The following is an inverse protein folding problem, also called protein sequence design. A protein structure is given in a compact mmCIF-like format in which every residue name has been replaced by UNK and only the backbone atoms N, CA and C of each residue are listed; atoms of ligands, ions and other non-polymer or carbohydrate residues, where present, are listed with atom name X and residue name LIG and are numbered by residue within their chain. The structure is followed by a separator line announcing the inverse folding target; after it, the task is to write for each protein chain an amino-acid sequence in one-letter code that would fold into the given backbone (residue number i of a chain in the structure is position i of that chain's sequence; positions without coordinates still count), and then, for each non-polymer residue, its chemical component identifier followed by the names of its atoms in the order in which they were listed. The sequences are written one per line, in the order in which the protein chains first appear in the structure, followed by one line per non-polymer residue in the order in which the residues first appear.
data_IF_740178334828
#
_entry.id   IF_740178334828
#
_cell.length_a   1.000
_cell.length_b   1.000
_cell.length_c   1.000
_cell.angle_alpha   90.00
_cell.angle_beta   90.00
_cell.angle_gamma   90.00
#
_symmetry.space_group_name_H-M   'P 1'
#
loop_
_entity.id
_entity.type
_entity.pdbx_description
1 polymer ?
#
# COMPACT_ATOMS: atom_id res chain seq x y z
N UNK A 1 -16.45 17.42 -4.27
CA UNK A 1 -15.55 16.78 -5.07
C UNK A 1 -14.17 16.85 -3.55
N UNK A 2 -13.55 15.32 -3.15
CA UNK A 2 -12.67 15.25 -2.40
C UNK A 2 -11.51 14.51 -3.21
N UNK A 3 -10.27 15.14 -3.50
CA UNK A 3 -9.32 14.71 -4.01
C UNK A 3 -8.40 14.65 -2.97
N UNK A 4 -7.53 13.02 -2.96
CA UNK A 4 -6.45 12.72 -2.30
C UNK A 4 -5.31 12.71 -3.27
N UNK A 5 -4.15 13.46 -2.88
CA UNK A 5 -2.66 14.15 -3.42
C UNK A 5 -1.64 13.11 -2.31
N UNK A 6 -0.66 12.51 -3.64
CA UNK A 6 0.50 12.03 -2.66
C UNK A 6 1.20 10.63 -3.78
N UNK A 7 2.46 11.06 -3.52
CA UNK A 7 3.28 9.67 -4.07
C UNK A 7 3.51 8.84 -3.83
N UNK A 8 4.19 7.91 -4.53
CA UNK A 8 4.09 6.34 -4.70
C UNK A 8 5.37 6.13 -3.59
N UNK A 9 5.98 7.16 -3.16
CA UNK A 9 6.82 6.91 -1.63
C UNK A 9 6.78 7.77 -0.78
N UNK A 10 7.17 7.99 0.68
CA UNK A 10 7.52 8.91 1.64
C UNK A 10 8.78 8.93 2.36
N UNK A 11 9.45 7.85 2.50
CA UNK A 11 10.85 7.54 3.31
C UNK A 11 12.18 7.75 2.61
N UNK A 12 11.75 8.86 1.41
CA UNK A 12 12.99 9.21 0.32
C UNK A 12 13.94 10.35 1.42
N UNK A 13 15.31 9.68 1.40
CA UNK A 13 16.40 9.98 2.35
C UNK A 13 16.38 11.63 1.84
N UNK A 14 16.46 11.49 0.56
CA UNK A 14 16.63 12.83 -0.39
C UNK A 14 16.14 13.80 -0.77
N UNK A 15 15.31 13.97 0.34
CA UNK A 15 14.27 14.89 0.95
C UNK A 15 14.40 15.87 2.41
N UNK A 16 15.71 15.36 2.99
CA UNK A 16 16.15 16.00 4.13
C UNK A 16 16.47 17.37 3.70
N UNK A 17 16.09 18.77 4.25
CA UNK A 17 17.10 19.36 4.08
C UNK A 17 16.07 20.15 2.94
N UNK A 18 14.81 19.88 1.91
CA UNK A 18 14.33 20.50 1.49
C UNK A 18 12.33 20.03 1.48
N UNK A 19 12.20 18.85 1.64
CA UNK A 19 11.10 18.80 1.76
C UNK A 19 11.33 18.24 3.33
N UNK A 20 11.86 17.45 3.68
CA UNK A 20 11.84 17.35 5.61
C UNK A 20 12.77 17.55 6.02
N UNK A 21 12.56 18.34 7.22
CA UNK A 21 13.31 19.44 8.09
C UNK A 21 14.49 18.82 8.25
N UNK A 22 15.70 19.46 8.13
CA UNK A 22 17.36 19.09 8.34
C UNK A 22 17.48 18.16 9.76
N UNK A 23 18.11 16.71 9.62
CA UNK A 23 18.21 16.65 10.95
C UNK A 23 17.49 15.54 11.11
N UNK A 24 16.31 15.01 10.42
CA UNK A 24 14.78 14.34 10.50
C UNK A 24 15.29 12.55 10.14
N UNK A 25 15.04 11.91 11.17
CA UNK A 25 15.07 10.83 11.32
C UNK A 25 14.09 9.66 9.98
N UNK A 26 14.26 8.50 10.16
CA UNK A 26 13.37 7.84 9.11
C UNK A 26 12.44 7.73 10.03
N UNK A 27 12.08 7.24 11.31
CA UNK A 27 11.33 7.12 11.62
C UNK A 27 10.15 8.26 11.77
N UNK A 28 10.31 9.42 11.71
CA UNK A 28 9.56 10.74 11.19
C UNK A 28 9.22 11.00 10.10
N UNK A 29 9.33 10.17 9.34
CA UNK A 29 8.96 10.82 7.32
C UNK A 29 7.32 10.43 7.38
N UNK A 30 6.71 9.59 7.80
CA UNK A 30 5.32 8.88 7.40
C UNK A 30 4.58 10.30 8.37
N UNK A 31 4.99 10.23 9.34
CA UNK A 31 4.25 12.07 9.87
C UNK A 31 4.86 13.21 9.25
N UNK A 32 6.25 13.41 9.26
CA UNK A 32 6.01 14.35 8.32
C UNK A 32 5.46 14.50 6.90
N UNK A 33 5.57 13.26 6.10
CA UNK A 33 4.73 13.56 5.06
C UNK A 33 3.39 14.22 5.37
N UNK A 34 2.49 13.42 6.09
CA UNK A 34 1.11 13.08 6.30
C UNK A 34 0.58 15.23 6.62
N UNK A 35 1.70 16.07 7.07
CA UNK A 35 1.84 17.33 6.96
C UNK A 35 1.45 18.10 5.49
N UNK A 36 1.64 17.44 4.23
CA UNK A 36 1.71 17.76 3.28
C UNK A 36 0.84 16.79 1.95
N UNK A 37 0.42 15.93 2.17
CA UNK A 37 -0.34 14.94 1.32
C UNK A 37 -1.17 14.30 2.08
N UNK A 38 -2.28 13.75 1.71
CA UNK A 38 -3.87 13.40 1.70
C UNK A 38 -3.53 11.58 1.96
N UNK A 39 -2.65 11.53 1.10
CA UNK A 39 -2.48 9.95 0.14
C UNK A 39 -1.18 9.71 0.50
N UNK A 40 -0.59 8.05 0.26
CA UNK A 40 0.64 7.74 -0.08
C UNK A 40 -0.01 6.53 -0.81
N UNK A 41 0.46 5.85 -1.88
CA UNK A 41 0.80 4.95 -2.91
C UNK A 41 1.70 4.02 -1.99
N UNK A 42 1.14 2.91 -1.37
CA UNK A 42 1.99 2.10 -0.23
C UNK A 42 3.16 0.91 -1.08
N UNK A 43 4.10 1.61 -2.07
CA UNK A 43 4.79 0.67 -2.84
C UNK A 43 5.96 -0.10 -1.70
N UNK A 44 6.07 0.36 -0.37
CA UNK A 44 6.80 -0.54 0.22
C UNK A 44 6.24 -2.24 0.40
N UNK A 45 4.97 -2.10 0.25
CA UNK A 45 3.72 -3.48 0.77
C UNK A 45 4.32 -4.02 -0.82
N UNK A 46 4.58 -4.08 -1.95
CA UNK A 46 5.01 -4.57 -3.05
C UNK A 46 6.13 -5.54 -2.71
N UNK A 47 7.42 -5.13 -2.09
CA UNK A 47 8.54 -5.62 -1.97
C UNK A 47 8.60 -6.24 -0.89
N UNK A 48 7.95 -5.64 0.51
CA UNK A 48 7.66 -6.36 1.71
C UNK A 48 6.58 -6.03 2.91
N UNK A 49 5.89 -7.18 3.35
CA UNK A 49 4.91 -7.38 4.08
C UNK A 49 5.26 -6.79 5.12
N UNK A 50 4.94 -5.68 5.78
CA UNK A 50 5.05 -5.35 7.51
C UNK A 50 4.37 -5.90 8.53
N UNK A 51 4.76 -6.14 9.20
CA UNK A 51 4.58 -6.87 10.82
C UNK A 51 3.72 -5.88 11.01
N UNK A 52 2.55 -6.90 12.18
CA UNK A 52 1.85 -5.98 12.75
C UNK A 52 2.33 -4.86 13.63
N UNK A 53 3.00 -5.12 14.16
CA UNK A 53 3.91 -3.67 14.90
C UNK A 53 4.20 -2.65 14.07
N UNK A 54 4.52 -2.97 12.60
CA UNK A 54 5.00 -1.84 12.07
C UNK A 54 3.92 -0.90 11.45
N UNK A 55 2.76 -1.87 10.84
CA UNK A 55 1.48 -1.53 10.57
C UNK A 55 0.98 -0.37 11.82
N UNK A 56 0.82 -0.96 13.26
CA UNK A 56 -0.13 -0.36 14.27
C UNK A 56 0.61 1.26 14.34
N UNK A 57 2.13 0.90 14.12
CA UNK A 57 2.88 2.31 13.90
C UNK A 57 2.99 3.32 12.80
N UNK A 58 2.66 2.72 11.83
CA UNK A 58 2.14 3.16 10.44
C UNK A 58 0.58 3.68 11.14
N UNK A 59 -0.18 3.23 11.42
CA UNK A 59 -1.70 3.77 11.77
C UNK A 59 -1.67 5.02 12.63
N UNK A 60 -0.71 4.89 13.83
CA UNK A 60 -0.54 5.66 14.94
C UNK A 60 0.07 7.40 14.64
N UNK A 61 0.47 7.38 13.05
CA UNK A 61 1.50 8.29 12.62
C UNK A 61 0.42 8.77 11.51
N UNK A 62 -0.24 8.23 11.54
CA UNK A 62 -1.25 8.98 10.04
C UNK A 62 -2.07 9.78 11.20
N UNK A 63 -2.98 10.64 10.55
CA UNK A 63 -3.85 11.61 10.90
C UNK A 63 -4.92 10.72 10.71
N UNK A 64 -6.48 11.64 11.04
CA UNK A 64 -7.60 11.04 10.52
C UNK A 64 -7.61 11.78 9.20
N UNK A 65 -8.54 11.35 8.16
CA UNK A 65 -8.22 11.26 6.67
C UNK A 65 -7.54 11.72 5.52
N UNK A 66 -6.17 10.99 6.41
CA UNK A 66 -5.25 10.36 5.64
C UNK A 66 -5.15 8.98 4.65
N UNK A 67 -5.44 8.69 4.09
CA UNK A 67 -5.70 7.60 2.93
C UNK A 67 -3.70 6.73 2.35
N UNK A 68 -3.35 5.32 3.27
CA UNK A 68 -2.27 4.98 2.80
C UNK A 68 -3.02 3.42 1.84
N UNK A 69 -2.44 3.40 0.44
CA UNK A 69 -2.58 2.52 -0.29
C UNK A 69 -1.79 1.46 -0.58
N UNK A 70 -2.10 0.26 0.43
CA UNK A 70 -1.27 -0.79 -0.30
C UNK A 70 -1.23 -1.46 -1.78
N UNK A 71 -0.06 -1.35 -2.05
CA UNK A 71 0.08 -2.59 -3.15
C UNK A 71 0.60 -3.71 -2.73
N UNK A 72 -0.33 -5.00 -3.48
CA UNK A 72 -0.34 -5.68 -3.34
C UNK A 72 1.45 -6.39 -3.27
N UNK A 73 1.86 -7.74 -2.71
CA UNK A 73 3.38 -8.00 -2.57
C UNK A 73 3.28 -8.80 -3.69
N UNK A 74 4.76 -8.04 -5.00
CA UNK A 74 5.47 -8.86 -5.91
C UNK A 74 5.07 -10.39 -5.93
N UNK A 75 5.69 -10.80 -4.76
CA UNK A 75 5.08 -12.25 -4.85
C UNK A 75 4.06 -13.33 -5.05
N UNK A 76 3.05 -12.48 -4.92
CA UNK A 76 1.43 -13.02 -5.02
C UNK A 76 1.18 -12.50 -6.42
N UNK A 77 2.00 -11.52 -6.89
CA UNK A 77 1.63 -10.50 -8.49
C UNK A 77 2.04 -10.90 -9.82
N UNK A 78 3.47 -11.52 -9.43
CA UNK A 78 4.49 -11.21 -10.54
C UNK A 78 5.01 -12.54 -10.85
N UNK A 79 4.75 -13.74 -10.52
CA UNK A 79 5.01 -15.06 -10.46
C UNK A 79 4.07 -16.09 -11.23
N UNK A 80 3.20 -15.49 -11.54
CA UNK A 80 2.13 -16.30 -12.38
C UNK A 80 0.78 -15.58 -12.40
N UNK A 81 -0.19 -16.67 -12.52
CA UNK A 81 -1.53 -16.65 -12.24
C UNK A 81 -1.73 -16.17 -10.58
N UNK A 82 -3.13 -15.60 -10.78
CA UNK A 82 -3.60 -14.54 -9.53
C UNK A 82 -4.12 -15.75 -8.69
N UNK A 83 -5.09 -16.59 -9.38
CA UNK A 83 -6.02 -17.23 -8.22
C UNK A 83 -5.27 -18.22 -7.60
N UNK A 84 -4.14 -18.90 -7.49
CA UNK A 84 -3.37 -19.50 -6.89
C UNK A 84 -3.21 -18.51 -5.94
N UNK A 85 -2.70 -17.36 -5.54
CA UNK A 85 -2.60 -16.12 -4.46
C UNK A 85 -3.85 -15.48 -3.88
N UNK A 86 -5.15 -16.07 -3.89
CA UNK A 86 -6.22 -15.17 -3.50
C UNK A 86 -5.94 -15.88 -1.80
N UNK A 87 -5.83 -16.85 -1.19
CA UNK A 87 -5.32 -17.21 0.58
C UNK A 87 -4.64 -16.34 0.76
N UNK A 88 -3.49 -15.84 0.44
CA UNK A 88 -2.19 -15.34 0.76
C UNK A 88 -2.63 -13.30 0.75
N UNK A 89 -3.34 -13.34 -0.61
CA UNK A 89 -3.64 -11.92 -0.81
C UNK A 89 -4.77 -11.47 0.22
N UNK A 90 -5.95 -12.44 0.55
CA UNK A 90 -6.69 -12.36 1.85
C UNK A 90 -6.25 -12.28 2.95
N UNK A 91 -5.10 -13.19 3.47
CA UNK A 91 -3.70 -12.69 4.48
C UNK A 91 -3.44 -11.33 4.73
N UNK A 92 -3.19 -11.10 3.47
CA UNK A 92 -2.79 -9.67 2.84
C UNK A 92 -3.68 -8.34 3.48
N UNK A 93 -4.78 -8.91 2.97
CA UNK A 93 -5.79 -8.19 3.09
C UNK A 93 -6.13 -7.32 4.82
N UNK A 94 -6.39 -8.98 5.79
CA UNK A 94 -6.64 -8.86 6.75
C UNK A 94 -5.78 -8.20 7.86
N UNK A 95 -4.49 -8.09 7.53
CA UNK A 95 -3.27 -7.85 8.19
C UNK A 95 -3.10 -5.98 8.27
N UNK A 96 -3.61 -5.72 6.57
CA UNK A 96 -3.49 -4.18 6.37
C UNK A 96 -4.63 -3.69 7.08
N UNK A 97 -5.96 -4.24 7.67
CA UNK A 97 -7.22 -3.94 8.13
C UNK A 97 -6.66 -3.34 9.41
N UNK A 98 -5.50 -3.76 9.91
CA UNK A 98 -4.57 -2.98 11.15
C UNK A 98 -4.27 -1.46 10.83
N UNK A 99 -4.56 -0.93 9.88
CA UNK A 99 -4.39 0.85 9.50
C UNK A 99 -5.99 1.45 9.59
N UNK A 100 -6.95 0.45 10.16
CA UNK A 100 -8.16 0.69 10.35
C UNK A 100 -8.56 1.84 9.96
N UNK A 101 -9.41 3.39 10.15
CA UNK A 101 -9.82 4.36 9.21
C UNK A 101 -8.79 4.97 8.00
N UNK A 102 -7.42 4.87 8.24
CA UNK A 102 -5.85 5.08 7.32
C UNK A 102 -6.15 4.31 5.94
N UNK A 103 -6.86 2.99 6.13
CA UNK A 103 -6.92 2.10 4.82
C UNK A 103 -7.65 2.76 3.70
N UNK A 104 -6.81 2.99 3.28
CA UNK A 104 -7.54 3.42 1.34
C UNK A 104 -6.89 2.05 0.60
N UNK A 105 -7.60 2.25 -0.74
CA UNK A 105 -7.73 1.24 -1.18
C UNK A 105 -6.36 0.18 -1.99
N UNK A 106 -6.48 -1.11 -2.06
CA UNK A 106 -5.45 -1.95 -2.08
C UNK A 106 -5.54 -2.13 -3.57
N UNK A 107 -4.68 -2.27 -3.95
CA UNK A 107 -4.35 -2.46 -5.65
C UNK A 107 -3.61 -3.75 -5.85
N UNK A 108 -3.48 -3.79 -7.18
CA UNK A 108 -2.89 -4.82 -7.63
C UNK A 108 -2.31 -4.35 -9.34
N UNK A 109 -0.85 -4.01 -9.16
CA UNK A 109 -0.53 -3.88 -10.60
C UNK A 109 -0.09 -5.43 -11.32
N UNK A 110 -0.12 -5.36 -12.54
CA UNK A 110 0.46 -6.50 -13.10
C UNK A 110 1.13 -6.23 -13.90
N UNK A 111 2.54 -7.76 -14.03
CA UNK A 111 3.31 -7.61 -14.62
C UNK A 111 3.47 -7.87 -16.23
N UNK A 112 4.09 -7.11 -16.69
CA UNK A 112 3.81 -6.68 -18.43
C UNK A 112 3.76 -8.26 -18.89
N UNK A 113 3.86 -9.48 -18.59
CA UNK A 113 3.75 -10.84 -19.43
C UNK A 113 2.39 -11.17 -18.96
N UNK A 114 1.55 -10.30 -18.05
CA UNK A 114 -0.05 -11.02 -17.69
C UNK A 114 -1.02 -10.71 -18.80
N UNK A 115 -0.63 -11.70 -19.80
CA UNK A 115 -1.58 -11.22 -20.96
C UNK A 115 -2.92 -10.92 -20.73
N UNK A 116 -3.97 -10.34 -21.89
CA UNK A 116 -5.09 -10.70 -22.13
C UNK A 116 -5.84 -12.17 -21.51
N UNK A 117 -5.04 -13.12 -22.35
CA UNK A 117 -5.24 -14.31 -22.06
C UNK A 117 -6.12 -14.96 -20.85
N UNK A 118 -5.26 -14.35 -19.93
CA UNK A 118 -5.18 -14.44 -18.48
C UNK A 118 -6.37 -13.72 -17.67
N UNK A 119 -7.65 -13.10 -18.26
CA UNK A 119 -9.15 -12.65 -18.24
C UNK A 119 -9.41 -13.28 -17.39
N UNK A 120 -9.79 -14.38 -17.19
CA UNK A 120 -10.77 -15.44 -16.58
C UNK A 120 -9.91 -15.42 -15.20
N UNK A 121 -8.68 -15.84 -14.99
CA UNK A 121 -8.15 -15.43 -13.74
C UNK A 121 -8.36 -14.62 -12.77
N UNK A 122 -7.83 -13.49 -13.70
CA UNK A 122 -7.98 -12.00 -12.85
C UNK A 122 -9.65 -11.62 -12.61
N UNK A 123 -10.77 -12.14 -13.45
CA UNK A 123 -11.96 -12.11 -12.87
C UNK A 123 -12.27 -13.24 -11.28
N UNK A 124 -11.34 -14.33 -11.99
CA UNK A 124 -11.44 -15.03 -10.38
C UNK A 124 -10.97 -14.72 -9.12
N UNK A 125 -9.78 -13.61 -9.19
CA UNK A 125 -9.14 -13.23 -8.20
C UNK A 125 -9.90 -12.19 -7.64
N UNK A 126 -10.58 -11.45 -8.39
CA UNK A 126 -11.52 -9.99 -8.35
C UNK A 126 -12.61 -10.24 -7.44
N UNK A 127 -13.29 -11.80 -7.94
CA UNK A 127 -14.37 -12.10 -7.38
C UNK A 127 -14.34 -12.81 -6.33
N UNK A 128 -12.99 -13.19 -5.84
CA UNK A 128 -12.50 -13.53 -4.29
C UNK A 128 -12.36 -12.53 -3.53
N UNK A 129 -12.47 -11.26 -3.77
CA UNK A 129 -12.07 -10.07 -3.32
C UNK A 129 -13.41 -9.54 -2.31
N UNK A 130 -13.31 -9.37 -0.86
CA UNK A 130 -14.85 -8.68 -0.46
C UNK A 130 -15.08 -8.02 -0.95
N UNK A 131 -16.42 -7.91 -0.86
CA UNK A 131 -17.20 -6.54 -1.30
C UNK A 131 -17.47 -6.11 -0.01
N UNK A 132 -17.32 -4.26 0.30
CA UNK A 132 -18.12 -4.06 1.36
C UNK A 132 -19.68 -3.68 1.07
#
# INVERSE_FOLDING_TARGET
MSFYLGCAVWAYKGWIGEFYPPGSKAGDFLSLYCQRFTTVEGNTTFYSVPNQETINRWAAQMPPGFAFCPKLPSKLTHHGLLEPSIPEALEFLAQMQGLGANLGPIFVQLPPNYAPASLDDLIAFLTAWPRK
#
